data_IF_664940050122
#
_entry.id   IF_664940050122
#
_cell.length_a   1.000
_cell.length_b   1.000
_cell.length_c   1.000
_cell.angle_alpha   90.00
_cell.angle_beta   90.00
_cell.angle_gamma   90.00
#
_symmetry.space_group_name_H-M   'P 1'
#
loop_
_entity.id
_entity.type
_entity.pdbx_description
1 polymer ?
#
# COMPACT_ATOMS: atom_id res chain seq x y z
N UNK A 1 -6.99 -20.01 -32.92
CA UNK A 1 -6.60 -18.99 -32.04
C UNK A 1 -4.89 -18.97 -31.91
N UNK A 2 -4.40 -18.22 -32.32
CA UNK A 2 -2.76 -17.92 -31.55
C UNK A 2 -2.38 -16.45 -31.21
N UNK A 3 -3.02 -16.95 -30.04
CA UNK A 3 -2.06 -15.92 -28.56
C UNK A 3 -2.26 -17.20 -27.78
N UNK A 4 -0.75 -16.90 -26.63
CA UNK A 4 -0.65 -17.74 -25.49
C UNK A 4 -1.22 -16.60 -24.14
N UNK A 5 -1.53 -16.88 -23.34
CA UNK A 5 -1.74 -16.41 -21.76
C UNK A 5 -0.28 -16.79 -21.06
N UNK A 6 0.48 -16.35 -21.26
CA UNK A 6 1.60 -16.96 -19.88
C UNK A 6 1.49 -16.39 -18.66
N UNK A 7 1.36 -17.24 -17.56
CA UNK A 7 0.90 -17.00 -15.90
C UNK A 7 2.29 -17.46 -14.93
N UNK A 8 2.45 -16.93 -13.89
CA UNK A 8 3.48 -17.53 -12.84
C UNK A 8 3.03 -16.78 -11.43
N UNK A 9 2.92 -17.33 -10.94
CA UNK A 9 2.94 -17.02 -9.19
C UNK A 9 4.26 -16.98 -8.97
N UNK A 10 4.64 -15.74 -8.24
CA UNK A 10 5.61 -15.39 -7.85
C UNK A 10 6.14 -14.64 -6.28
N UNK A 11 7.01 -14.19 -5.38
CA UNK A 11 7.00 -13.81 -4.67
C UNK A 11 6.49 -12.07 -4.31
N UNK A 12 6.22 -11.49 -3.31
CA UNK A 12 5.83 -9.82 -3.76
C UNK A 12 7.35 -9.10 -3.87
N UNK A 13 8.42 -9.92 -3.35
CA UNK A 13 9.66 -9.28 -3.69
C UNK A 13 10.13 -9.11 -5.23
N UNK A 14 9.32 -10.04 -5.73
CA UNK A 14 9.72 -9.98 -7.23
C UNK A 14 9.31 -8.64 -8.10
N UNK A 15 10.49 -8.14 -8.90
CA UNK A 15 10.11 -7.01 -9.76
C UNK A 15 9.97 -7.30 -11.02
N UNK A 16 8.73 -7.59 -11.99
CA UNK A 16 8.36 -7.52 -12.75
C UNK A 16 8.36 -6.39 -13.57
N UNK A 17 9.35 -6.69 -14.66
CA UNK A 17 10.05 -5.41 -15.41
C UNK A 17 9.30 -5.62 -16.66
N UNK A 18 8.41 -4.77 -17.57
CA UNK A 18 7.78 -4.79 -18.86
C UNK A 18 8.46 -5.18 -19.75
N UNK A 19 9.51 -5.04 -19.71
CA UNK A 19 10.91 -4.89 -20.80
C UNK A 19 11.90 -6.25 -20.84
N UNK A 20 11.61 -6.90 -19.77
CA UNK A 20 12.65 -8.28 -19.65
C UNK A 20 11.86 -9.43 -19.44
N UNK A 21 12.42 -10.34 -19.57
CA UNK A 21 12.15 -11.90 -19.48
C UNK A 21 12.11 -12.19 -18.34
N UNK A 22 10.88 -12.72 -17.90
CA UNK A 22 10.74 -13.34 -15.81
C UNK A 22 11.55 -14.40 -15.81
N UNK A 23 12.71 -14.20 -15.22
CA UNK A 23 13.47 -15.48 -14.83
C UNK A 23 13.23 -15.87 -13.22
N UNK A 24 12.51 -15.56 -12.75
CA UNK A 24 12.08 -15.42 -10.92
C UNK A 24 11.43 -16.68 -11.41
N UNK A 25 11.70 -17.57 -10.60
CA UNK A 25 11.45 -19.11 -10.45
C UNK A 25 9.84 -19.01 -9.68
N UNK A 26 8.58 -19.88 -10.35
CA UNK A 26 7.44 -20.01 -9.50
C UNK A 26 7.88 -20.13 -8.29
N UNK A 27 6.79 -18.90 -7.19
CA UNK A 27 7.10 -19.33 -5.67
C UNK A 27 5.38 -19.07 -5.33
N UNK A 28 4.69 -20.71 -5.39
CA UNK A 28 3.48 -20.79 -5.07
C UNK A 28 2.76 -21.05 -4.06
N UNK A 29 3.58 -21.31 -2.36
CA UNK A 29 3.57 -21.41 -1.21
C UNK A 29 4.11 -20.98 -0.14
N UNK A 30 3.37 -20.27 0.88
CA UNK A 30 4.23 -20.00 1.78
C UNK A 30 2.78 -20.33 3.47
N UNK A 31 3.73 -19.28 4.37
CA UNK A 31 3.09 -19.31 5.31
C UNK A 31 2.55 -17.89 6.41
N UNK A 32 1.31 -18.16 7.20
CA UNK A 32 1.38 -16.39 7.75
C UNK A 32 0.68 -16.94 8.94
N UNK A 33 1.16 -15.83 9.88
CA UNK A 33 0.32 -16.52 10.92
C UNK A 33 -1.31 -15.31 11.20
N UNK A 34 -2.04 -15.62 12.26
CA UNK A 34 -3.07 -14.80 12.42
C UNK A 34 -2.78 -13.79 12.62
N UNK A 35 -3.47 -12.77 12.26
CA UNK A 35 -3.34 -10.75 12.29
C UNK A 35 -2.48 -10.69 11.77
N UNK A 36 -1.45 -11.24 10.64
CA UNK A 36 -0.85 -11.03 9.72
C UNK A 36 -1.54 -10.42 8.25
N UNK A 37 -0.59 -9.61 7.31
CA UNK A 37 -1.37 -9.30 6.33
C UNK A 37 0.03 -9.92 5.17
N UNK A 38 -0.25 -10.98 4.23
CA UNK A 38 0.30 -11.55 3.54
C UNK A 38 0.12 -11.24 2.13
N UNK A 39 1.40 -11.09 1.23
CA UNK A 39 0.96 -10.77 -0.28
C UNK A 39 2.28 -11.67 -1.04
N UNK A 40 1.23 -11.45 -2.02
CA UNK A 40 1.99 -12.24 -3.30
C UNK A 40 1.80 -11.56 -4.62
N UNK A 41 1.98 -12.04 -5.53
CA UNK A 41 1.98 -11.54 -6.96
C UNK A 41 1.64 -12.94 -8.00
N UNK A 42 0.89 -12.17 -9.30
CA UNK A 42 0.77 -13.43 -10.43
C UNK A 42 1.46 -12.65 -11.45
N UNK A 43 2.20 -12.79 -12.21
CA UNK A 43 2.28 -12.60 -13.07
C UNK A 43 1.94 -13.16 -14.51
N UNK A 44 1.51 -11.94 -15.67
CA UNK A 44 0.65 -12.24 -16.53
C UNK A 44 1.87 -11.70 -18.19
N UNK A 45 1.72 -12.42 -19.17
CA UNK A 45 1.81 -12.24 -20.34
C UNK A 45 0.99 -12.38 -21.59
N UNK A 46 0.69 -11.80 -22.43
CA UNK A 46 -0.26 -12.18 -23.31
C UNK A 46 0.59 -12.36 -24.77
N UNK A 47 0.97 -13.47 -25.42
CA UNK A 47 1.72 -13.73 -26.73
C UNK A 47 0.96 -13.68 -27.80
N UNK A 48 1.31 -13.37 -29.10
CA UNK A 48 0.63 -13.52 -30.07
C UNK A 48 -0.23 -12.26 -30.90
N UNK A 49 -1.46 -12.57 -31.72
CA UNK A 49 -2.19 -11.83 -32.42
C UNK A 49 -3.39 -11.66 -31.35
N UNK A 50 -3.48 -10.58 -30.80
CA UNK A 50 -4.63 -10.12 -29.95
C UNK A 50 -5.58 -9.04 -30.44
N UNK A 51 -5.63 -9.18 -31.82
CA UNK A 51 -6.81 -8.24 -32.82
C UNK A 51 -8.35 -8.86 -32.07
N UNK A 52 -8.13 -9.90 -31.42
CA UNK A 52 -9.99 -10.27 -30.98
C UNK A 52 -10.22 -10.62 -29.48
N UNK A 53 -8.77 -10.26 -29.01
CA UNK A 53 -8.75 -10.08 -27.37
C UNK A 53 -9.46 -9.16 -26.75
N UNK A 54 -10.59 -8.87 -26.55
CA UNK A 54 -11.26 -7.79 -25.57
C UNK A 54 -11.40 -7.85 -24.40
N UNK A 55 -11.76 -8.63 -23.39
CA UNK A 55 -11.05 -9.01 -22.15
C UNK A 55 -10.64 -9.95 -21.60
N UNK A 56 -10.06 -9.97 -20.68
CA UNK A 56 -9.30 -11.25 -19.94
C UNK A 56 -9.84 -10.75 -18.35
N UNK A 57 -10.81 -11.41 -18.12
CA UNK A 57 -11.21 -11.28 -16.20
C UNK A 57 -10.64 -12.04 -15.58
N UNK A 58 -10.31 -11.70 -14.61
CA UNK A 58 -9.63 -12.09 -13.41
C UNK A 58 -11.05 -12.68 -12.29
N UNK A 59 -10.94 -14.03 -12.16
CA UNK A 59 -11.22 -14.75 -10.91
C UNK A 59 -10.50 -15.12 -9.84
N UNK A 60 -11.00 -15.28 -8.36
CA UNK A 60 -10.32 -15.77 -7.69
C UNK A 60 -11.61 -16.86 -6.64
N UNK A 61 -10.81 -18.10 -6.87
CA UNK A 61 -11.70 -19.30 -5.96
C UNK A 61 -10.60 -19.29 -4.53
N UNK A 62 -11.00 -19.11 -3.52
CA UNK A 62 -10.61 -19.40 -2.34
C UNK A 62 -11.64 -19.64 -1.59
N UNK A 63 -11.28 -20.19 -0.54
CA UNK A 63 -12.25 -19.95 1.19
C UNK A 63 -12.26 -18.78 1.85
N UNK A 64 -10.83 -17.89 1.42
CA UNK A 64 -10.57 -16.79 1.67
C UNK A 64 -10.52 -15.78 1.15
N UNK A 65 -11.41 -15.70 0.12
CA UNK A 65 -12.05 -14.45 -0.97
C UNK A 65 -12.45 -13.20 -0.50
N UNK A 66 -12.97 -13.64 0.84
CA UNK A 66 -13.38 -12.75 1.20
C UNK A 66 -12.66 -11.04 1.95
N UNK A 67 -11.19 -12.40 2.02
CA UNK A 67 -10.08 -11.64 2.81
C UNK A 67 -9.05 -11.08 1.74
N UNK A 68 -9.32 -11.66 0.50
CA UNK A 68 -8.41 -10.95 -0.58
C UNK A 68 -8.67 -9.45 -1.15
N UNK A 69 -7.55 -8.51 -1.39
CA UNK A 69 -7.54 -7.59 -2.09
C UNK A 69 -6.79 -7.94 -3.58
N UNK A 70 -7.01 -7.65 -4.19
CA UNK A 70 -6.25 -7.96 -5.84
C UNK A 70 -6.32 -5.94 -6.12
N UNK A 71 -4.51 -5.89 -6.69
CA UNK A 71 -4.28 -4.31 -7.12
C UNK A 71 -3.59 -4.83 -8.17
N UNK A 72 -3.29 -3.74 -9.36
CA UNK A 72 -2.32 -3.76 -10.58
C UNK A 72 -1.33 -2.94 -10.09
N UNK A 73 0.04 -3.90 -10.62
CA UNK A 73 1.36 -3.42 -10.01
C UNK A 73 1.01 -2.28 -11.59
N UNK A 74 1.29 -1.11 -11.37
CA UNK A 74 1.50 0.15 -12.45
C UNK A 74 2.99 0.24 -12.56
N UNK A 75 3.15 0.88 -13.50
CA UNK A 75 4.52 1.33 -13.47
C UNK A 75 4.69 2.94 -13.65
N UNK A 76 6.13 3.18 -12.80
CA UNK A 76 6.32 4.38 -12.59
C UNK A 76 7.46 4.79 -13.53
N UNK A 77 7.51 6.01 -14.25
CA UNK A 77 8.87 6.17 -15.49
C UNK A 77 9.36 6.94 -14.19
N UNK A 78 11.17 6.45 -14.62
CA UNK A 78 12.13 7.10 -13.83
C UNK A 78 13.38 7.28 -14.87
N UNK A 79 13.47 8.76 -14.92
CA UNK A 79 14.65 9.35 -15.53
C UNK A 79 16.03 9.15 -15.41
N UNK A 80 16.59 8.98 -13.91
CA UNK A 80 17.27 8.88 -13.02
C UNK A 80 17.45 8.27 -12.28
N UNK A 81 17.00 6.52 -12.42
CA UNK A 81 17.08 5.59 -11.08
C UNK A 81 18.04 5.96 -10.31
N UNK A 82 19.71 6.13 -10.73
CA UNK A 82 20.76 5.69 -10.10
C UNK A 82 21.57 6.86 -10.04
N UNK A 83 22.83 7.41 -9.28
CA UNK A 83 23.85 8.16 -9.32
C UNK A 83 24.93 7.82 -10.32
N UNK A 84 25.95 8.43 -10.12
CA UNK A 84 27.53 7.48 -10.53
C UNK A 84 28.09 6.55 -10.42
N UNK A 85 27.49 5.55 -9.09
CA UNK A 85 28.12 4.65 -8.05
C UNK A 85 26.68 3.40 -7.87
N UNK A 86 26.55 3.05 -8.13
CA UNK A 86 25.03 2.17 -7.67
C UNK A 86 26.13 1.00 -6.74
N UNK A 87 25.00 0.59 -5.84
CA UNK A 87 25.81 -0.43 -5.13
C UNK A 87 25.10 -2.09 -5.97
N UNK A 88 25.59 -2.98 -5.71
CA UNK A 88 25.85 -4.22 -6.28
C UNK A 88 24.05 -4.53 -6.43
N UNK A 89 23.36 -4.20 -4.87
CA UNK A 89 21.93 -5.06 -5.41
C UNK A 89 20.81 -4.10 -6.03
N UNK A 90 20.87 -3.18 -6.50
CA UNK A 90 20.28 -2.11 -7.61
C UNK A 90 19.49 -3.17 -8.69
N UNK A 91 18.57 -3.57 -9.04
CA UNK A 91 17.97 -4.17 -9.71
C UNK A 91 18.11 -3.62 -11.49
N UNK A 92 18.05 -2.18 -11.44
CA UNK A 92 18.11 -1.38 -12.37
C UNK A 92 18.48 -0.39 -12.48
N UNK A 93 19.84 0.13 -13.25
CA UNK A 93 20.48 1.45 -13.16
C UNK A 93 20.18 2.27 -14.33
N UNK A 94 19.32 1.79 -15.56
CA UNK A 94 19.27 2.35 -16.66
C UNK A 94 17.69 3.53 -16.65
N UNK A 95 17.44 4.72 -17.67
CA UNK A 95 16.11 5.10 -17.25
C UNK A 95 15.04 3.92 -17.89
N UNK A 96 13.47 4.37 -17.39
CA UNK A 96 12.83 3.24 -17.66
C UNK A 96 11.83 3.12 -17.11
N UNK A 97 10.48 2.47 -17.15
CA UNK A 97 9.38 2.36 -16.24
C UNK A 97 9.68 0.79 -14.81
N UNK A 98 9.48 1.43 -14.13
CA UNK A 98 9.47 0.44 -12.88
C UNK A 98 8.11 -0.19 -12.48
N UNK A 99 8.13 -1.77 -11.61
CA UNK A 99 6.81 -1.72 -11.50
C UNK A 99 6.98 -1.28 -9.81
N UNK A 100 5.92 -0.58 -9.16
CA UNK A 100 6.03 0.44 -7.82
C UNK A 100 4.66 0.79 -7.91
N UNK A 101 3.80 1.65 -7.86
CA UNK A 101 2.29 1.87 -7.56
C UNK A 101 1.46 0.73 -7.61
N UNK A 102 0.67 0.58 -6.77
CA UNK A 102 -0.28 -0.26 -6.41
C UNK A 102 -1.71 0.62 -6.84
N UNK A 103 -2.59 -0.19 -8.00
CA UNK A 103 -3.60 0.66 -8.67
C UNK A 103 -4.77 -0.36 -7.78
N UNK A 104 -6.41 -0.09 -7.02
CA UNK A 104 -7.13 -0.99 -6.82
C UNK A 104 -7.80 -1.59 -8.30
N UNK A 105 -8.14 -2.78 -8.60
CA UNK A 105 -8.89 -3.71 -9.46
C UNK A 105 -10.15 -4.27 -9.26
N UNK A 106 -10.65 -4.16 -9.76
CA UNK A 106 -12.13 -4.91 -9.83
C UNK A 106 -12.06 -5.76 -10.61
N UNK A 107 -12.60 -7.21 -10.24
CA UNK A 107 -12.25 -8.38 -11.32
C UNK A 107 -13.08 -7.95 -12.53
N UNK A 108 -14.59 -7.15 -12.01
CA UNK A 108 -15.13 -7.12 -13.76
C UNK A 108 -14.78 -5.75 -14.34
N UNK A 109 -13.22 -5.69 -14.04
CA UNK A 109 -12.88 -4.64 -15.16
C UNK A 109 -11.49 -5.42 -15.57
N UNK A 110 -11.36 -6.79 -15.78
CA UNK A 110 -10.46 -7.47 -15.98
C UNK A 110 -9.31 -6.82 -15.94
N UNK A 111 -7.91 -7.39 -16.75
CA UNK A 111 -6.86 -7.31 -16.37
C UNK A 111 -6.22 -6.41 -17.98
N UNK A 112 -5.67 -5.56 -17.64
CA UNK A 112 -4.69 -4.62 -18.53
C UNK A 112 -4.21 -5.80 -19.87
N UNK A 113 -4.23 -5.41 -20.74
CA UNK A 113 -3.78 -6.41 -21.85
C UNK A 113 -2.85 -5.43 -22.22
N UNK A 114 -1.67 -5.99 -22.69
CA UNK A 114 0.07 -5.57 -23.24
C UNK A 114 0.26 -6.25 -23.92
N UNK A 115 0.60 -6.20 -25.33
CA UNK A 115 0.94 -7.82 -25.87
C UNK A 115 2.11 -7.74 -25.86
N UNK A 116 3.03 -8.54 -25.68
CA UNK A 116 4.33 -9.19 -25.21
C UNK A 116 5.06 -8.61 -23.76
N UNK A 117 4.62 -7.77 -23.32
CA UNK A 117 4.99 -7.21 -21.89
C UNK A 117 4.59 -7.85 -20.78
N UNK A 118 5.22 -8.59 -19.70
CA UNK A 118 5.12 -8.77 -18.61
C UNK A 118 4.14 -7.46 -17.49
N UNK A 119 3.66 -7.97 -17.12
CA UNK A 119 2.75 -7.46 -15.95
C UNK A 119 2.14 -7.91 -14.64
N UNK A 120 1.88 -7.95 -13.75
CA UNK A 120 1.82 -8.62 -12.19
C UNK A 120 0.03 -7.79 -11.74
N UNK A 121 -0.28 -8.47 -11.00
CA UNK A 121 -1.69 -8.33 -10.14
C UNK A 121 -1.07 -8.92 -8.61
N UNK A 122 -1.17 -7.74 -7.64
CA UNK A 122 -0.94 -8.04 -6.50
C UNK A 122 -1.77 -8.33 -5.75
N UNK A 123 -1.58 -9.16 -4.26
CA UNK A 123 -2.50 -10.17 -3.95
C UNK A 123 -2.31 -9.65 -2.72
N UNK A 124 -3.13 -9.60 -1.95
CA UNK A 124 -3.02 -9.40 -0.35
C UNK A 124 -3.79 -10.03 0.75
N UNK A 125 -3.70 -10.90 1.63
CA UNK A 125 -4.60 -11.63 2.29
C UNK A 125 -4.12 -11.07 3.64
N UNK A 126 -5.41 -10.59 3.88
CA UNK A 126 -5.75 -10.18 5.36
C UNK A 126 -5.84 -11.40 6.54
N UNK A 127 -4.74 -11.92 7.05
CA UNK A 127 -5.46 -13.13 8.10
C UNK A 127 -5.97 -12.79 9.15
N UNK A 128 -6.99 -12.17 8.96
CA UNK A 128 -7.78 -11.49 10.26
C UNK A 128 -7.94 -12.43 11.28
N UNK A 129 -8.08 -11.75 12.96
CA UNK A 129 -8.13 -13.01 14.07
C UNK A 129 -9.65 -13.86 13.49
N UNK A 130 -9.53 -14.87 13.53
CA UNK A 130 -11.12 -15.76 13.65
C UNK A 130 -10.92 -16.87 12.03
N UNK A 131 -9.18 -15.93 11.27
CA UNK A 131 -9.21 -17.62 10.09
C UNK A 131 -8.95 -18.56 11.18
N UNK A 132 -8.90 -20.32 10.82
CA UNK A 132 -8.54 -20.78 11.08
C UNK A 132 -7.90 -21.59 11.11
N UNK A 133 -6.38 -22.37 11.17
CA UNK A 133 -5.31 -22.76 10.96
C UNK A 133 -5.93 -23.89 10.30
N UNK A 134 -4.96 -23.71 8.87
CA UNK A 134 -4.72 -24.93 7.72
C UNK A 134 -4.25 -24.36 7.12
N UNK A 135 -4.35 -24.90 5.41
CA UNK A 135 -4.01 -24.51 4.17
C UNK A 135 -5.10 -24.20 3.63
N UNK A 136 -5.02 -22.97 3.00
CA UNK A 136 -5.61 -22.40 1.86
C UNK A 136 -5.37 -22.29 0.29
N UNK A 137 -6.07 -22.77 -0.31
CA UNK A 137 -5.38 -22.57 -1.25
C UNK A 137 -6.44 -21.33 -2.53
N UNK A 138 -5.33 -20.20 -2.79
CA UNK A 138 -5.85 -19.21 -3.56
C UNK A 138 -5.77 -19.18 -4.92
N UNK A 139 -6.83 -19.68 -6.06
CA UNK A 139 -6.78 -20.31 -7.06
C UNK A 139 -7.10 -19.01 -7.99
N UNK A 140 -5.82 -18.42 -8.88
CA UNK A 140 -6.74 -16.86 -9.70
C UNK A 140 -6.69 -17.79 -11.19
N UNK A 141 -7.83 -17.55 -11.72
CA UNK A 141 -8.52 -18.05 -12.71
C UNK A 141 -8.26 -17.15 -14.10
N UNK A 142 -7.73 -16.92 -15.00
CA UNK A 142 -8.02 -16.16 -16.16
C UNK A 142 -8.91 -16.28 -17.29
N UNK A 143 -10.02 -15.73 -17.01
CA UNK A 143 -11.10 -16.19 -17.98
C UNK A 143 -11.31 -15.24 -19.28
N UNK A 144 -11.74 -16.21 -20.30
CA UNK A 144 -12.68 -14.61 -21.21
C UNK A 144 -14.32 -14.37 -21.11
N UNK A 145 -14.74 -12.95 -21.88
CA UNK A 145 -16.61 -13.20 -21.60
C UNK A 145 -17.19 -14.37 -21.64
N UNK A 146 -16.77 -15.30 -22.01
CA UNK A 146 -17.79 -16.76 -22.25
C UNK A 146 -17.51 -17.63 -21.02
N UNK A 147 -16.46 -16.99 -20.05
CA UNK A 147 -16.41 -18.18 -18.27
C UNK A 147 -15.48 -19.37 -19.06
N UNK A 148 -14.79 -19.44 -20.21
CA UNK A 148 -13.44 -20.27 -20.61
C UNK A 148 -12.78 -19.88 -19.97
N UNK A 149 -11.90 -20.76 -18.76
CA UNK A 149 -10.25 -20.85 -18.34
C UNK A 149 -9.33 -20.33 -19.15
N UNK A 150 -8.76 -19.50 -19.58
CA UNK A 150 -7.68 -19.56 -20.69
C UNK A 150 -6.19 -19.78 -20.16
N UNK A 151 -5.81 -19.43 -18.53
CA UNK A 151 -5.22 -19.96 -17.90
C UNK A 151 -5.20 -19.73 -16.22
N UNK A 152 -4.45 -20.39 -15.47
CA UNK A 152 -4.77 -19.90 -13.87
C UNK A 152 -3.84 -20.60 -13.30
N UNK A 153 -3.22 -20.42 -11.63
CA UNK A 153 -2.86 -20.48 -11.03
C UNK A 153 -2.89 -21.19 -9.50
N UNK A 154 -2.11 -21.51 -8.81
CA UNK A 154 -2.57 -21.52 -7.29
C UNK A 154 -1.45 -21.12 -6.74
N UNK A 155 -1.89 -20.42 -5.30
CA UNK A 155 -1.02 -20.16 -4.38
C UNK A 155 -2.03 -20.85 -2.95
N UNK A 156 -0.57 -21.72 -2.28
CA UNK A 156 -0.99 -22.29 -1.32
C UNK A 156 -0.61 -21.53 0.10
N UNK A 157 -1.50 -21.11 0.58
CA UNK A 157 -1.22 -20.48 1.82
C UNK A 157 -1.23 -21.18 3.34
N UNK A 158 -0.41 -20.98 4.03
CA UNK A 158 -0.79 -22.28 5.68
C UNK A 158 -0.72 -21.05 6.51
N UNK A 159 -2.23 -20.95 7.31
CA UNK A 159 -2.55 -20.23 8.23
C UNK A 159 -2.04 -21.27 9.59
N UNK A 160 -0.74 -20.44 10.14
CA UNK A 160 -0.53 -21.13 11.33
C UNK A 160 -1.21 -20.58 12.47
N UNK A 161 -1.35 -22.12 13.73
CA UNK A 161 -2.14 -21.42 14.65
C UNK A 161 -0.86 -20.49 15.95
N UNK A 162 -0.81 -19.43 15.89
CA UNK A 162 -0.44 -18.94 16.28
C UNK A 162 -0.44 -16.96 15.79
N UNK A 163 -0.56 -16.36 16.87
CA UNK A 163 -0.93 -14.85 16.30
C UNK A 163 0.06 -14.34 16.56
N UNK A 164 0.08 -13.42 15.23
CA UNK A 164 1.40 -11.87 14.94
C UNK A 164 0.82 -11.12 16.39
N UNK A 165 1.84 -10.71 17.22
CA UNK A 165 1.49 -9.95 18.11
C UNK A 165 1.63 -8.49 18.02
N UNK A 166 1.16 -7.27 18.76
CA UNK A 166 1.07 -6.21 18.71
C UNK A 166 2.41 -5.55 18.30
N UNK A 167 2.65 -4.66 17.23
CA UNK A 167 3.95 -3.81 16.88
C UNK A 167 4.38 -3.33 18.65
N UNK A 168 5.49 -3.65 18.75
CA UNK A 168 5.80 -2.94 19.87
C UNK A 168 7.38 -2.13 19.56
N UNK A 169 7.70 -2.36 18.25
CA UNK A 169 8.81 -1.91 17.71
C UNK A 169 7.62 0.27 17.11
N UNK A 170 8.46 1.07 17.69
CA UNK A 170 8.19 2.33 17.09
C UNK A 170 8.63 3.16 15.97
N UNK A 171 7.57 2.82 14.61
CA UNK A 171 7.92 2.96 13.54
C UNK A 171 7.23 4.27 12.90
N UNK A 172 8.21 4.90 12.34
CA UNK A 172 7.67 6.12 11.96
C UNK A 172 8.57 6.48 10.67
N UNK A 173 7.35 7.49 9.45
CA UNK A 173 8.03 8.12 8.39
C UNK A 173 7.63 9.24 8.68
N UNK A 174 8.57 10.19 7.72
CA UNK A 174 8.13 11.47 7.59
C UNK A 174 7.15 11.61 6.54
N UNK A 175 6.04 12.63 7.42
CA UNK A 175 5.28 12.67 6.95
C UNK A 175 4.85 14.10 6.80
N UNK A 176 4.46 14.67 5.33
CA UNK A 176 4.66 16.06 4.69
C UNK A 176 3.23 15.99 4.38
N UNK A 177 2.64 17.15 5.62
CA UNK A 177 1.12 17.79 5.52
C UNK A 177 1.36 18.92 4.17
N UNK A 178 2.07 19.28 4.35
CA UNK A 178 2.21 20.71 3.16
C UNK A 178 2.30 20.13 1.56
N UNK A 179 3.25 18.55 1.53
CA UNK A 179 2.95 18.37 0.11
C UNK A 179 1.78 18.03 -0.47
N UNK A 180 1.19 17.45 0.63
CA UNK A 180 -0.56 17.08 0.67
C UNK A 180 -1.30 18.32 -0.09
N UNK A 181 -1.26 19.47 0.43
CA UNK A 181 -1.49 20.79 0.00
C UNK A 181 -1.55 21.43 -0.90
N UNK A 182 -0.04 20.86 -1.32
CA UNK A 182 0.35 22.16 -2.72
C UNK A 182 -0.33 20.89 -3.68
N UNK A 183 0.07 19.58 -3.47
CA UNK A 183 -0.31 18.49 -4.77
C UNK A 183 -1.73 18.91 -4.76
N UNK A 184 -2.90 18.91 -4.11
CA UNK A 184 -4.25 19.06 -4.41
C UNK A 184 -4.63 20.16 -4.43
N UNK A 185 -3.70 21.11 -3.81
CA UNK A 185 -3.82 22.94 -4.45
C UNK A 185 -5.21 23.34 -3.17
N UNK A 186 -4.75 22.97 -2.05
CA UNK A 186 -5.49 23.49 -0.87
C UNK A 186 -5.31 23.89 0.04
N UNK A 187 -6.12 25.18 1.18
CA UNK A 187 -5.54 25.60 1.81
C UNK A 187 -5.34 24.66 2.57
N UNK A 188 -3.95 25.15 3.40
CA UNK A 188 -3.14 24.75 4.81
C UNK A 188 -3.96 24.38 5.77
N UNK A 189 -5.00 23.00 6.06
CA UNK A 189 -5.66 23.13 7.57
C UNK A 189 -7.14 23.17 7.13
N UNK A 190 -7.13 23.36 5.71
CA UNK A 190 -8.69 23.50 5.50
C UNK A 190 -9.66 22.04 5.82
N UNK A 191 -10.94 22.00 6.24
CA UNK A 191 -11.63 20.50 6.00
C UNK A 191 -11.37 19.49 4.94
N UNK A 192 -11.10 19.88 3.66
CA UNK A 192 -10.42 19.03 2.84
C UNK A 192 -9.04 18.40 3.01
N UNK A 193 -8.64 19.28 3.50
CA UNK A 193 -6.73 19.02 3.46
C UNK A 193 -6.73 18.18 4.70
N UNK A 194 -7.51 17.53 6.22
CA UNK A 194 -7.49 17.32 7.00
C UNK A 194 -7.96 15.85 6.12
N UNK A 195 -9.04 15.87 5.61
CA UNK A 195 -9.67 14.62 5.15
C UNK A 195 -8.75 13.82 4.17
N UNK A 196 -7.93 14.59 3.78
CA UNK A 196 -6.90 14.17 2.71
C UNK A 196 -5.61 13.50 3.89
N UNK A 197 -5.23 14.32 4.81
CA UNK A 197 -4.34 14.12 6.02
C UNK A 197 -4.70 12.47 6.90
N UNK A 198 -5.87 12.56 7.19
CA UNK A 198 -6.85 11.34 7.69
C UNK A 198 -6.61 10.09 6.93
N UNK A 199 -6.62 9.99 5.52
CA UNK A 199 -7.05 9.14 4.84
C UNK A 199 -5.11 8.89 4.31
N UNK A 200 -4.23 9.27 4.48
CA UNK A 200 -2.89 9.39 4.33
C UNK A 200 -2.39 8.73 5.23
N UNK A 201 -2.82 9.18 6.90
CA UNK A 201 -2.47 8.44 7.98
C UNK A 201 -2.89 7.02 8.32
N UNK A 202 -4.60 6.84 7.93
CA UNK A 202 -5.12 5.46 7.80
C UNK A 202 -3.95 4.58 6.82
N UNK A 203 -4.08 4.81 5.88
CA UNK A 203 -2.87 4.36 4.79
C UNK A 203 -1.32 3.87 5.86
N UNK A 204 -0.68 4.58 6.55
CA UNK A 204 0.34 4.63 7.06
C UNK A 204 0.52 3.58 8.39
N UNK A 205 -0.73 3.88 9.01
CA UNK A 205 -1.00 2.95 10.46
C UNK A 205 -1.76 1.45 9.89
N UNK A 206 -1.93 0.98 8.52
CA UNK A 206 -2.06 0.09 7.66
C UNK A 206 -1.30 -0.86 7.25
N UNK A 207 0.17 -0.02 7.36
CA UNK A 207 1.50 -0.61 7.01
C UNK A 207 2.13 -0.22 7.96
N UNK A 208 1.88 -0.27 9.52
CA UNK A 208 2.72 -0.47 10.59
C UNK A 208 3.45 0.62 10.98
N UNK A 209 2.78 2.01 10.47
CA UNK A 209 3.55 3.33 10.99
C UNK A 209 2.37 3.72 12.34
N UNK A 210 3.39 3.58 13.52
CA UNK A 210 2.86 3.51 14.54
C UNK A 210 3.18 4.85 15.52
N UNK A 211 3.81 5.89 14.86
CA UNK A 211 4.27 7.18 15.15
C UNK A 211 4.07 8.30 14.26
N UNK A 212 3.93 9.40 14.54
CA UNK A 212 4.02 10.77 13.85
C UNK A 212 4.69 11.70 14.38
N UNK A 213 5.31 12.34 13.48
CA UNK A 213 5.99 13.78 13.68
C UNK A 213 4.97 14.53 13.85
N UNK A 214 4.54 15.75 14.62
CA UNK A 214 3.62 16.48 15.22
C UNK A 214 3.81 17.85 15.53
N UNK A 215 4.44 19.02 14.02
CA UNK A 215 5.28 19.62 14.17
C UNK A 215 4.57 20.76 14.63
N UNK A 216 5.09 21.50 16.05
CA UNK A 216 4.64 22.82 16.81
C UNK A 216 5.40 23.88 15.62
N UNK A 217 6.29 23.11 15.29
CA UNK A 217 7.19 24.62 14.07
C UNK A 217 7.12 23.91 12.94
N UNK A 218 6.82 24.42 11.75
CA UNK A 218 7.69 24.20 10.33
C UNK A 218 8.61 24.15 10.25
N UNK A 219 9.25 22.59 9.61
CA UNK A 219 10.85 22.09 9.87
C UNK A 219 11.19 22.90 8.82
N UNK A 220 12.50 23.61 8.81
CA UNK A 220 12.72 23.94 7.76
C UNK A 220 14.35 22.99 6.73
N UNK A 221 13.52 21.97 6.31
CA UNK A 221 14.23 20.88 6.09
C UNK A 221 13.43 20.82 4.59
N UNK A 222 14.23 20.07 3.58
CA UNK A 222 14.13 20.19 2.31
C UNK A 222 13.55 21.33 1.63
N UNK A 223 14.47 22.44 1.90
CA UNK A 223 14.31 23.60 1.43
C UNK A 223 15.37 24.07 0.66
N UNK A 224 15.15 24.99 -0.82
CA UNK A 224 16.18 25.72 -1.02
C UNK A 224 16.70 26.76 -0.27
N UNK A 225 17.90 27.37 -0.16
CA UNK A 225 18.34 28.18 0.50
C UNK A 225 17.54 29.76 0.26
N UNK A 226 17.11 30.53 1.24
CA UNK A 226 16.11 31.74 1.29
C UNK A 226 14.80 30.95 0.78
N UNK A 227 14.26 30.49 0.62
CA UNK A 227 13.33 29.75 0.76
C UNK A 227 12.01 29.42 1.85
N UNK A 228 10.59 28.88 1.80
CA UNK A 228 10.29 28.02 2.83
C UNK A 228 9.14 27.14 1.95
N UNK A 229 9.07 26.34 3.18
CA UNK A 229 7.87 25.35 2.27
C UNK A 229 6.30 26.01 3.16
N UNK A 230 4.74 25.71 2.43
CA UNK A 230 3.85 26.18 3.04
C UNK A 230 3.63 25.72 4.23
N UNK A 231 3.30 25.97 4.80
CA UNK A 231 3.46 26.57 7.07
C UNK A 231 2.35 26.05 7.39
N UNK A 232 3.05 24.55 7.54
CA UNK A 232 1.70 23.11 8.57
C UNK A 232 1.92 23.35 9.49
N UNK A 233 2.51 24.33 10.73
CA UNK A 233 2.96 24.18 12.32
C UNK A 233 1.98 24.02 12.85
N UNK A 234 1.37 23.83 14.18
CA UNK A 234 0.15 23.65 15.12
C UNK A 234 0.32 24.64 16.07
N UNK A 235 1.50 25.70 15.96
CA UNK A 235 1.44 26.98 16.96
C UNK A 235 1.10 27.95 15.95
N UNK A 236 0.38 28.89 16.55
CA UNK A 236 0.46 30.24 15.75
C UNK A 236 1.82 31.35 17.13
N UNK A 237 2.66 32.40 16.48
CA UNK A 237 3.50 32.94 16.66
C UNK A 237 3.53 34.18 16.61
N UNK A 238 3.03 34.96 17.48
CA UNK A 238 3.07 36.57 17.59
C UNK A 238 4.18 37.27 18.48
N UNK A 239 4.15 38.46 18.14
CA UNK A 239 5.16 39.62 19.19
C UNK A 239 4.54 40.30 19.71
N UNK A 240 4.60 40.33 21.55
CA UNK A 240 3.84 40.95 21.99
C UNK A 240 4.66 41.81 23.22
N UNK A 241 5.13 43.39 22.58
CA UNK A 241 6.11 43.63 23.06
C UNK A 241 7.21 43.19 23.20
N UNK A 242 8.08 42.86 24.17
CA UNK A 242 9.32 42.08 24.00
C UNK A 242 9.86 40.46 24.43
N UNK A 243 7.75 40.10 24.10
CA UNK A 243 7.74 39.01 24.71
C UNK A 243 7.11 38.05 23.17
N UNK A 244 7.32 36.96 23.07
CA UNK A 244 6.60 36.29 22.25
C UNK A 244 5.29 34.98 22.62
N UNK A 245 4.09 35.21 21.99
CA UNK A 245 3.24 35.03 22.95
C UNK A 245 3.08 33.01 21.83
N UNK A 246 2.40 32.11 22.28
CA UNK A 246 2.14 31.03 21.40
C UNK A 246 0.76 30.61 21.72
N UNK A 247 -0.16 29.90 20.26
CA UNK A 247 -1.06 29.20 20.86
C UNK A 247 -1.26 28.11 19.84
N UNK A 248 -1.80 27.24 20.27
CA UNK A 248 -2.36 25.83 19.70
C UNK A 248 -3.44 26.18 18.79
N UNK A 249 -3.01 26.40 17.08
CA UNK A 249 -3.82 26.52 15.98
C UNK A 249 -5.08 25.71 16.34
N UNK A 250 -4.18 24.16 16.24
CA UNK A 250 -5.71 23.15 16.15
C UNK A 250 -5.51 22.19 17.27
N UNK A 251 -7.20 21.92 17.60
CA UNK A 251 -7.21 20.69 18.22
C UNK A 251 -7.18 19.42 17.52
N UNK A 252 -6.25 17.98 17.58
CA UNK A 252 -6.15 17.05 17.01
C UNK A 252 -7.29 16.26 17.91
N UNK A 253 -7.73 16.64 19.00
CA UNK A 253 -9.57 16.13 19.29
C UNK A 253 -10.18 15.91 18.56
N UNK A 254 -10.64 14.55 17.76
CA UNK A 254 -11.76 14.86 16.73
C UNK A 254 -11.32 14.38 15.18
N UNK A 255 -10.25 14.94 14.61
CA UNK A 255 -9.26 14.67 13.39
C UNK A 255 -9.56 13.32 12.97
N UNK A 256 -9.26 12.63 14.25
CA UNK A 256 -8.98 10.75 13.95
C UNK A 256 -9.51 10.25 14.79
N UNK A 257 -10.87 10.52 14.93
CA UNK A 257 -12.33 9.87 15.81
C UNK A 257 -12.72 8.50 14.92
N UNK A 258 -12.28 8.37 13.95
CA UNK A 258 -12.25 7.12 12.64
C UNK A 258 -11.39 5.99 13.49
N UNK A 259 -9.86 6.31 13.45
CA UNK A 259 -8.40 5.82 14.11
C UNK A 259 -8.82 5.41 15.80
N UNK A 260 -9.87 5.89 16.46
CA UNK A 260 -9.94 5.89 17.69
C UNK A 260 -10.88 4.61 17.72
N UNK A 261 -12.40 4.23 16.97
CA UNK A 261 -12.79 3.26 16.71
C UNK A 261 -12.20 2.52 15.65
N UNK A 262 -11.17 2.42 15.39
CA UNK A 262 -10.38 1.17 14.63
C UNK A 262 -9.84 0.13 15.77
N UNK A 263 -9.13 1.22 16.60
CA UNK A 263 -8.42 0.42 17.47
C UNK A 263 -8.98 0.49 18.87
N UNK A 264 -10.60 0.46 19.03
CA UNK A 264 -11.22 -0.16 20.03
C UNK A 264 -11.88 -1.78 19.59
N UNK A 265 -11.87 -2.03 18.61
CA UNK A 265 -12.03 -3.52 17.84
C UNK A 265 -11.35 -4.64 18.17
N UNK A 266 -9.96 -3.92 18.26
CA UNK A 266 -8.81 -4.68 18.92
C UNK A 266 -8.49 -4.44 20.57
N UNK A 267 -8.90 -3.65 21.24
CA UNK A 267 -8.55 -3.66 22.87
C UNK A 267 -9.72 -3.37 23.01
N UNK A 268 -10.52 -4.85 23.80
CA UNK A 268 -11.30 -4.32 25.43
C UNK A 268 -10.72 -5.57 26.35
N UNK A 269 -9.60 -4.05 26.60
CA UNK A 269 -9.54 -4.06 28.58
C UNK A 269 -9.55 -3.02 28.93
N UNK A 270 -10.11 -2.54 30.07
CA UNK A 270 -11.08 -1.86 30.46
C UNK A 270 -10.02 -0.93 31.22
N UNK A 271 -10.21 0.61 31.05
CA UNK A 271 -9.94 1.90 31.63
C UNK A 271 -10.56 2.48 32.95
N UNK A 272 -10.82 1.52 34.04
CA UNK A 272 -11.62 2.03 35.08
C UNK A 272 -10.83 3.26 35.92
N UNK A 273 -11.85 3.96 35.88
CA UNK A 273 -12.00 5.49 36.45
C UNK A 273 -11.19 5.36 37.46
N UNK A 274 -9.90 6.32 37.79
CA UNK A 274 -8.92 6.15 39.17
C UNK A 274 -9.12 7.58 39.95
N UNK A 275 -10.91 7.70 40.00
CA UNK A 275 -10.93 8.85 41.23
C UNK A 275 -10.50 8.17 42.81
N UNK A 276 -9.16 9.27 42.94
CA UNK A 276 -9.16 8.92 44.37
C UNK A 276 -8.08 9.79 45.54
N UNK A 277 -8.83 10.88 45.39
CA UNK A 277 -8.37 11.66 46.83
C UNK A 277 -6.57 12.16 47.21
N UNK A 278 -6.23 14.01 46.92
CA UNK A 278 -6.13 14.20 48.30
C UNK A 278 -6.96 15.18 48.53
#
# INVERSE_FOLDING_TARGET
>A
MVFSLETRCLSSLAKVFPDQELTELPFCRASALQQETYAFQVAYRVRGVVEALKNILLHIESPLADQITIRTVGLAPSELPCYGDPDEDILRSTPGLFPDPLYPMRESEGIKIVPNQWRSIWITVHVDGGIQEGLYPIRLIFGNDSGEELAGETFELEVIEAMLPDQKLIHTEWFYADCIAEYYGLEVSSENHWDLIEKYVITAYAHGVNMLLTPLFTLPIDTLKGTERPTVQLVEVWKDGSCYVQQHRYSLRGVFSSLYTMGRQTSTEDYRDGRGGV
#
